data_IF_556829462552
#
_entry.id   IF_556829462552
#
_cell.length_a   1.000
_cell.length_b   1.000
_cell.length_c   1.000
_cell.angle_alpha   90.00
_cell.angle_beta   90.00
_cell.angle_gamma   90.00
#
_symmetry.space_group_name_H-M   'P 1'
#
loop_
_entity.id
_entity.type
_entity.pdbx_description
1 polymer ?
#
# COMPACT_ATOMS: atom_id res chain seq x y z
N UNK A 1 -2.24 3.64 31.17
CA UNK A 1 -1.86 2.84 29.54
C UNK A 1 -0.56 4.01 28.61
N UNK A 2 -0.11 3.76 28.50
CA UNK A 2 0.98 4.30 27.40
C UNK A 2 0.75 4.61 26.23
N UNK A 3 0.26 6.19 25.55
CA UNK A 3 -0.45 6.04 24.10
C UNK A 3 0.30 5.05 22.81
N UNK A 4 2.03 4.52 23.11
CA UNK A 4 2.09 3.84 22.06
C UNK A 4 1.35 2.61 22.23
N UNK A 5 1.20 2.27 23.84
CA UNK A 5 0.15 0.82 23.97
C UNK A 5 -1.56 0.98 23.47
N UNK A 6 -1.75 2.30 23.56
CA UNK A 6 -2.99 2.29 22.69
C UNK A 6 -3.11 2.06 21.54
N UNK A 7 -2.26 3.28 20.65
CA UNK A 7 -2.09 2.84 19.34
C UNK A 7 -1.85 1.24 19.33
N UNK A 8 -0.78 0.79 19.63
CA UNK A 8 -0.72 -0.50 19.13
C UNK A 8 -1.94 -1.57 19.29
N UNK A 9 -2.91 -1.11 20.52
CA UNK A 9 -4.16 -2.21 20.57
C UNK A 9 -5.07 -1.92 19.84
N UNK A 10 -5.04 -0.49 19.38
CA UNK A 10 -6.41 0.19 18.64
C UNK A 10 -6.07 -0.59 17.04
N UNK A 11 -4.68 -0.45 16.72
CA UNK A 11 -4.31 -0.80 15.33
C UNK A 11 -4.54 -2.54 15.07
N UNK A 12 -4.07 -3.12 16.05
CA UNK A 12 -4.54 -4.89 16.33
C UNK A 12 -5.57 -4.99 16.09
N UNK A 13 -6.60 -4.59 16.80
CA UNK A 13 -8.09 -4.25 16.66
C UNK A 13 -8.52 -4.20 15.26
N UNK A 14 -8.25 -2.51 14.66
CA UNK A 14 -8.85 -2.46 13.16
C UNK A 14 -8.17 -3.52 12.27
N UNK A 15 -6.97 -3.97 12.78
CA UNK A 15 -6.26 -4.79 10.95
C UNK A 15 -6.99 -6.72 11.98
N UNK A 16 -7.25 -7.01 13.01
CA UNK A 16 -8.04 -8.20 13.33
C UNK A 16 -9.98 -7.84 12.23
N UNK A 17 -9.99 -6.61 12.85
CA UNK A 17 -11.56 -6.40 12.04
C UNK A 17 -11.90 -6.51 10.68
N UNK A 18 -10.60 -6.03 9.96
CA UNK A 18 -10.29 -5.81 8.43
C UNK A 18 -9.98 -7.28 8.30
N UNK A 19 -9.26 -8.34 8.65
CA UNK A 19 -9.05 -9.68 8.22
C UNK A 19 -10.68 -10.42 8.23
N UNK A 20 -11.61 -10.55 9.59
CA UNK A 20 -12.58 -10.71 9.53
C UNK A 20 -13.59 -10.46 8.44
N UNK A 21 -13.58 -8.98 8.41
CA UNK A 21 -14.81 -8.51 7.35
C UNK A 21 -14.04 -9.27 5.94
N UNK A 22 -13.02 -9.45 5.66
CA UNK A 22 -12.50 -9.58 4.18
C UNK A 22 -12.04 -11.05 4.39
N UNK A 23 -12.73 -12.08 5.22
CA UNK A 23 -11.90 -13.19 4.94
C UNK A 23 -12.88 -13.88 4.06
N UNK A 24 -13.99 -13.66 3.35
CA UNK A 24 -14.33 -14.09 2.06
C UNK A 24 -13.75 -14.35 1.32
N UNK A 25 -13.69 -15.72 0.09
CA UNK A 25 -12.85 -16.16 -0.61
C UNK A 25 -13.40 -15.65 -1.82
N UNK A 26 -12.93 -14.59 -2.64
CA UNK A 26 -13.44 -14.13 -4.05
C UNK A 26 -12.70 -14.64 -5.44
N UNK A 27 -13.56 -14.88 -6.34
CA UNK A 27 -13.03 -14.50 -7.77
C UNK A 27 -12.65 -13.78 -8.26
N UNK A 28 -11.58 -13.72 -8.51
CA UNK A 28 -10.47 -12.19 -9.53
C UNK A 28 -10.31 -12.69 -10.68
N UNK A 29 -11.09 -12.30 -11.74
CA UNK A 29 -10.96 -12.54 -12.84
C UNK A 29 -9.99 -10.79 -13.55
N UNK A 30 -9.11 -11.44 -14.19
CA UNK A 30 -8.07 -10.25 -14.31
C UNK A 30 -7.23 -11.00 -16.05
N UNK A 31 -8.04 -10.32 -17.24
CA UNK A 31 -7.52 -9.97 -18.70
C UNK A 31 -8.20 -11.40 -19.01
N UNK A 32 -7.19 -12.44 -19.02
CA UNK A 32 -7.33 -14.08 -19.50
C UNK A 32 -7.21 -14.91 -18.01
N UNK A 33 -6.76 -14.23 -17.05
CA UNK A 33 -6.79 -15.67 -16.24
C UNK A 33 -7.51 -15.54 -14.77
N UNK A 34 -7.72 -16.33 -14.02
CA UNK A 34 -8.97 -16.40 -12.93
C UNK A 34 -7.95 -17.08 -11.60
N UNK A 35 -8.09 -16.11 -10.60
CA UNK A 35 -7.98 -16.86 -9.03
C UNK A 35 -9.01 -16.83 -8.37
N UNK A 36 -8.86 -17.56 -6.78
CA UNK A 36 -9.47 -17.36 -6.28
C UNK A 36 -8.70 -17.43 -4.82
N UNK A 37 -8.96 -16.02 -4.11
CA UNK A 37 -8.38 -15.63 -2.62
C UNK A 37 -9.27 -14.90 -1.63
N UNK A 38 -9.01 -14.80 -0.52
CA UNK A 38 -9.30 -14.16 0.37
C UNK A 38 -9.50 -12.44 -0.18
N UNK A 39 -10.41 -11.91 -0.53
CA UNK A 39 -10.75 -10.65 -0.48
C UNK A 39 -9.64 -9.51 0.69
N UNK A 40 -9.08 -10.42 2.15
CA UNK A 40 -8.22 -9.65 2.90
C UNK A 40 -6.60 -9.25 1.51
N UNK A 41 -6.71 -10.76 1.14
CA UNK A 41 -5.29 -10.85 0.51
C UNK A 41 -5.12 -9.99 -0.61
N UNK A 42 -6.18 -9.99 -1.76
CA UNK A 42 -6.39 -8.81 -2.69
C UNK A 42 -6.12 -7.60 -2.45
N UNK A 43 -7.10 -7.04 -1.19
CA UNK A 43 -6.42 -5.76 -1.02
C UNK A 43 -5.31 -5.81 -0.33
N UNK A 44 -4.60 -6.26 0.26
CA UNK A 44 -3.09 -6.17 0.71
C UNK A 44 -2.22 -5.83 -0.50
N UNK A 45 -2.58 -7.01 -1.27
CA UNK A 45 -1.83 -7.32 -2.74
C UNK A 45 -1.97 -5.94 -3.40
N UNK A 46 -2.70 -5.26 -3.94
CA UNK A 46 -3.12 -3.88 -4.54
C UNK A 46 -3.07 -2.98 -3.67
N UNK A 47 -2.64 -2.24 -2.47
CA UNK A 47 -2.30 -1.80 -1.81
C UNK A 47 -0.82 -1.76 -1.92
N UNK A 48 -0.05 -3.01 -1.88
CA UNK A 48 1.67 -3.19 -2.08
C UNK A 48 2.30 -2.58 -3.40
N UNK A 49 1.26 -2.96 -4.55
CA UNK A 49 1.23 -2.37 -6.00
C UNK A 49 1.53 -1.29 -5.94
N UNK A 50 0.45 -0.90 -5.15
CA UNK A 50 0.03 0.68 -5.74
C UNK A 50 0.89 1.68 -4.78
N UNK A 51 1.35 1.03 -3.65
CA UNK A 51 2.90 1.81 -3.25
C UNK A 51 3.68 1.78 -3.83
N UNK A 52 4.18 0.57 -4.52
CA UNK A 52 5.41 0.22 -5.32
C UNK A 52 5.41 1.47 -6.41
N UNK A 53 4.12 1.16 -7.30
CA UNK A 53 3.73 2.22 -8.43
C UNK A 53 4.36 3.84 -8.01
N UNK A 54 3.48 3.75 -6.76
CA UNK A 54 3.93 5.52 -6.46
C UNK A 54 5.08 6.02 -6.00
N UNK A 55 6.22 4.77 -5.18
CA UNK A 55 7.49 4.82 -5.37
C UNK A 55 8.21 5.49 -6.15
N UNK A 56 8.15 4.19 -7.06
CA UNK A 56 8.65 4.15 -8.34
C UNK A 56 8.52 5.44 -9.18
N UNK A 57 7.38 5.78 -9.16
CA UNK A 57 6.85 7.10 -9.83
C UNK A 57 7.54 8.17 -9.57
N UNK A 58 7.69 8.44 -8.01
CA UNK A 58 8.34 9.35 -7.76
C UNK A 58 9.75 9.51 -7.35
N UNK A 59 10.53 8.32 -7.68
CA UNK A 59 12.06 8.97 -8.20
C UNK A 59 12.44 9.29 -9.28
N UNK A 60 11.56 8.78 -10.54
CA UNK A 60 11.25 8.73 -11.81
C UNK A 60 11.08 10.66 -12.28
N UNK A 61 10.45 11.01 -11.52
CA UNK A 61 10.27 12.77 -11.33
C UNK A 61 11.08 13.54 -10.61
N UNK A 62 11.58 13.02 -9.80
CA UNK A 62 12.75 13.48 -9.01
C UNK A 62 14.13 14.12 -9.45
N UNK A 63 13.99 13.27 -10.68
CA UNK A 63 15.88 13.37 -11.32
C UNK A 63 16.09 14.31 -12.55
N UNK A 64 14.37 15.24 -12.31
CA UNK A 64 14.54 16.23 -13.52
C UNK A 64 14.73 17.48 -12.34
N UNK A 65 14.79 17.73 -11.05
CA UNK A 65 15.41 18.92 -10.61
C UNK A 65 16.56 19.47 -9.90
N UNK A 66 17.43 18.77 -10.06
CA UNK A 66 18.62 19.31 -9.72
C UNK A 66 19.79 19.88 -11.17
N UNK A 67 19.17 20.46 -11.38
CA UNK A 67 20.23 21.78 -11.95
C UNK A 67 19.59 22.83 -12.65
N UNK A 68 19.39 24.42 -12.32
CA UNK A 68 20.96 25.03 -12.66
C UNK A 68 21.84 25.95 -12.02
N UNK A 69 22.86 25.70 -12.12
CA UNK A 69 24.17 26.39 -12.08
C UNK A 69 23.80 28.02 -12.29
N UNK A 70 24.24 28.77 -11.41
CA UNK A 70 24.92 30.15 -11.39
C UNK A 70 25.22 29.98 -10.33
N UNK A 71 27.10 30.57 -9.85
CA UNK A 71 27.25 31.31 -10.28
C UNK A 71 26.72 32.96 -10.31
N UNK A 72 27.24 33.22 -9.44
CA UNK A 72 27.08 34.65 -8.63
C UNK A 72 28.08 35.11 -7.79
N UNK A 73 28.65 36.17 -8.30
CA UNK A 73 29.99 36.64 -8.06
C UNK A 73 29.82 36.94 -6.25
#
# INVERSE_FOLDING_TARGET
>A
MTPKRIVFLVFGLLFATFIIQNSEVVQVKFLFWGTQASRAIILLEAFILGLIVGWVSGRVTKKGKSSPASTGK
#
